data_IF_667842217133
#
_entry.id   IF_667842217133
#
_cell.length_a   1.000
_cell.length_b   1.000
_cell.length_c   1.000
_cell.angle_alpha   90.00
_cell.angle_beta   90.00
_cell.angle_gamma   90.00
#
_symmetry.space_group_name_H-M   'P 1'
#
loop_
_entity.id
_entity.type
_entity.pdbx_description
1 polymer ?
#
# COMPACT_ATOMS: atom_id res chain seq x y z
N UNK A 1 -22.17 42.63 -41.26
CA UNK A 1 -21.49 42.14 -41.14
C UNK A 1 -21.85 40.51 -40.32
N UNK A 2 -21.86 39.29 -40.41
CA UNK A 2 -22.44 38.21 -39.95
C UNK A 2 -21.29 37.39 -38.92
N UNK A 3 -21.19 37.69 -37.59
CA UNK A 3 -20.71 37.27 -36.86
C UNK A 3 -20.37 35.64 -37.16
N UNK A 4 -19.02 35.36 -37.00
CA UNK A 4 -18.64 33.77 -37.66
C UNK A 4 -18.20 32.93 -35.94
N UNK A 5 -19.27 32.06 -35.70
CA UNK A 5 -18.89 31.59 -34.85
C UNK A 5 -17.77 30.31 -34.66
N UNK A 6 -16.88 30.59 -33.72
CA UNK A 6 -15.46 29.60 -33.40
C UNK A 6 -15.98 28.61 -32.90
N UNK A 7 -16.14 27.38 -32.77
CA UNK A 7 -16.37 26.02 -31.62
C UNK A 7 -14.70 26.01 -31.80
N UNK A 8 -14.29 26.78 -30.64
CA UNK A 8 -12.71 25.94 -30.01
C UNK A 8 -12.57 26.25 -28.87
N UNK A 9 -12.69 27.44 -27.71
CA UNK A 9 -12.33 28.04 -26.32
C UNK A 9 -12.71 26.73 -25.85
N UNK A 10 -12.57 25.61 -25.67
CA UNK A 10 -12.48 24.81 -24.49
C UNK A 10 -11.99 25.45 -23.31
N UNK A 11 -12.74 26.64 -22.49
CA UNK A 11 -11.95 26.73 -21.24
C UNK A 11 -12.26 25.71 -20.27
N UNK A 12 -10.77 24.74 -19.99
CA UNK A 12 -10.96 23.89 -18.98
C UNK A 12 -11.34 24.69 -17.22
N UNK A 13 -12.86 23.99 -17.50
CA UNK A 13 -13.73 24.88 -16.25
C UNK A 13 -13.32 23.93 -14.88
N UNK A 14 -12.18 24.99 -14.64
CA UNK A 14 -11.53 24.13 -13.27
C UNK A 14 -12.66 23.55 -12.27
N UNK A 15 -13.08 22.24 -11.66
CA UNK A 15 -14.17 22.37 -11.11
C UNK A 15 -13.86 22.68 -9.73
N UNK A 16 -14.67 23.09 -8.33
CA UNK A 16 -14.24 24.02 -7.23
C UNK A 16 -13.63 23.06 -6.11
N UNK A 17 -12.42 23.43 -5.61
CA UNK A 17 -11.98 22.14 -5.33
C UNK A 17 -12.41 21.58 -3.98
N UNK A 18 -13.52 22.36 -3.38
CA UNK A 18 -14.60 21.54 -2.49
C UNK A 18 -15.42 20.49 -3.21
N UNK A 19 -15.42 20.85 -4.25
CA UNK A 19 -16.52 19.52 -5.36
C UNK A 19 -15.77 18.69 -5.75
N UNK A 20 -14.40 18.48 -5.64
CA UNK A 20 -13.14 17.68 -5.78
C UNK A 20 -13.05 16.80 -4.58
N UNK A 21 -13.14 17.35 -3.51
CA UNK A 21 -13.02 16.74 -2.25
C UNK A 21 -13.90 15.70 -1.97
N UNK A 22 -15.24 16.66 -2.55
CA UNK A 22 -17.04 15.77 -1.76
C UNK A 22 -16.55 14.40 -3.26
N UNK A 23 -16.43 14.33 -3.88
CA UNK A 23 -16.60 13.29 -5.02
C UNK A 23 -15.19 12.72 -4.24
N UNK A 24 -13.88 12.80 -4.23
CA UNK A 24 -12.82 11.63 -3.88
C UNK A 24 -12.77 11.74 -2.72
N UNK A 25 -13.50 11.96 -1.27
CA UNK A 25 -14.57 10.85 -0.23
C UNK A 25 -15.74 10.27 -0.41
N UNK A 26 -16.45 10.10 -1.27
CA UNK A 26 -17.64 9.49 -1.87
C UNK A 26 -16.86 8.29 -2.49
N UNK A 27 -16.00 8.31 -3.70
CA UNK A 27 -15.38 7.40 -4.16
C UNK A 27 -14.09 6.50 -3.11
N UNK A 28 -14.06 7.36 -2.46
CA UNK A 28 -12.81 6.65 -1.10
C UNK A 28 -13.52 6.23 -0.36
N UNK A 29 -15.10 5.93 -0.18
CA UNK A 29 -15.81 5.53 1.28
C UNK A 29 -16.38 4.61 0.32
N UNK A 30 -16.94 4.43 -0.84
CA UNK A 30 -17.97 3.67 -1.86
C UNK A 30 -17.11 2.42 -2.43
N UNK A 31 -15.66 2.80 -3.19
CA UNK A 31 -14.86 2.16 -3.66
C UNK A 31 -13.99 0.96 -3.27
N UNK A 32 -13.42 1.98 -2.07
CA UNK A 32 -12.37 1.10 -1.50
C UNK A 32 -12.92 0.46 -0.15
N UNK A 33 -13.33 -0.63 -0.17
CA UNK A 33 -13.47 -1.68 0.80
C UNK A 33 -13.21 -1.91 2.05
N UNK A 34 -13.00 -0.82 3.09
CA UNK A 34 -12.64 -0.94 4.01
C UNK A 34 -12.02 -2.34 4.88
N UNK A 35 -11.11 -2.66 5.23
CA UNK A 35 -11.03 -4.39 5.37
C UNK A 35 -11.90 -4.15 6.81
N UNK A 36 -13.28 -5.35 6.57
CA UNK A 36 -13.52 -5.58 8.08
C UNK A 36 -12.48 -6.01 8.71
N UNK A 37 -12.18 -5.52 10.57
CA UNK A 37 -10.78 -6.01 11.80
C UNK A 37 -10.68 -7.62 11.38
N UNK A 38 -11.76 -8.54 10.79
CA UNK A 38 -11.16 -9.99 10.94
C UNK A 38 -10.38 -10.24 9.43
N UNK A 39 -11.03 -9.18 8.38
CA UNK A 39 -9.77 -9.77 7.30
C UNK A 39 -8.60 -9.04 7.44
N UNK A 40 -7.93 -7.56 7.95
CA UNK A 40 -6.58 -7.56 8.75
C UNK A 40 -5.78 -8.44 8.98
N UNK A 41 -6.62 -9.48 10.49
CA UNK A 41 -6.00 -9.70 10.70
C UNK A 41 -5.51 -11.05 10.01
N UNK A 42 -6.18 -11.67 9.28
CA UNK A 42 -5.73 -12.59 8.35
C UNK A 42 -5.31 -12.75 7.16
N UNK A 43 -4.94 -11.21 6.66
CA UNK A 43 -3.75 -10.66 6.31
C UNK A 43 -2.61 -10.73 6.82
N UNK A 44 -2.33 -9.88 7.90
CA UNK A 44 -1.13 -9.75 8.72
C UNK A 44 -0.67 -11.40 9.44
N UNK A 45 -1.79 -12.17 9.37
CA UNK A 45 -1.44 -13.73 10.08
C UNK A 45 -0.09 -14.54 9.04
N UNK A 46 -0.30 -13.83 8.04
CA UNK A 46 0.19 -14.89 6.87
C UNK A 46 1.85 -14.06 6.97
N UNK A 47 1.73 -13.18 6.97
CA UNK A 47 2.74 -12.34 6.59
C UNK A 47 3.50 -12.44 8.08
N UNK A 48 3.07 -12.99 9.53
CA UNK A 48 3.82 -12.78 10.67
C UNK A 48 4.01 -14.51 10.77
N UNK A 49 3.82 -15.70 10.05
CA UNK A 49 3.56 -17.00 9.61
C UNK A 49 5.07 -17.02 9.01
N UNK A 50 4.89 -16.30 7.93
CA UNK A 50 6.48 -16.22 6.87
C UNK A 50 7.69 -15.77 7.47
N UNK A 51 7.40 -14.25 8.17
CA UNK A 51 8.68 -13.93 8.79
C UNK A 51 8.92 -14.92 10.25
N UNK A 52 8.26 -15.47 11.11
CA UNK A 52 8.67 -16.37 11.96
C UNK A 52 9.34 -17.82 11.39
N UNK A 53 8.71 -18.72 10.42
CA UNK A 53 10.23 -19.08 9.25
C UNK A 53 11.08 -18.39 8.77
N UNK A 54 11.46 -17.39 8.34
CA UNK A 54 12.34 -16.32 7.76
C UNK A 54 13.58 -16.72 9.35
N UNK A 55 13.16 -15.88 10.27
CA UNK A 55 13.75 -15.69 11.87
C UNK A 55 14.04 -17.06 12.56
N UNK A 56 13.26 -18.57 12.23
CA UNK A 56 13.86 -19.61 12.62
C UNK A 56 14.89 -19.69 11.76
N UNK A 57 14.96 -19.77 10.46
CA UNK A 57 15.83 -20.21 9.64
C UNK A 57 17.18 -19.61 10.02
N UNK A 58 17.07 -18.55 9.81
CA UNK A 58 18.50 -17.59 10.37
C UNK A 58 18.92 -17.48 11.48
N UNK A 59 18.11 -18.10 12.77
CA UNK A 59 18.44 -18.23 14.17
C UNK A 59 19.26 -19.42 14.07
N UNK A 60 19.21 -20.06 13.46
CA UNK A 60 19.71 -21.44 13.38
C UNK A 60 20.72 -21.37 12.41
N UNK A 61 21.51 -20.76 11.34
CA UNK A 61 22.15 -20.42 10.79
C UNK A 61 23.17 -19.63 12.03
N UNK A 62 22.86 -18.48 12.79
CA UNK A 62 23.59 -18.03 13.62
C UNK A 62 24.16 -18.54 14.17
N UNK A 63 23.88 -19.67 14.79
CA UNK A 63 23.90 -20.59 16.00
C UNK A 63 25.29 -21.54 15.33
N UNK A 64 24.54 -22.05 14.30
CA UNK A 64 25.99 -23.00 13.65
C UNK A 64 27.02 -22.10 13.09
N UNK A 65 26.73 -20.97 12.90
CA UNK A 65 28.16 -19.84 12.78
C UNK A 65 28.84 -19.47 13.73
N UNK A 66 28.54 -19.65 14.99
CA UNK A 66 28.59 -18.73 16.32
C UNK A 66 29.80 -20.50 16.74
N UNK A 67 29.29 -21.32 16.75
CA UNK A 67 29.30 -22.82 16.76
C UNK A 67 30.94 -23.09 15.67
N UNK A 68 30.88 -22.73 14.84
CA UNK A 68 32.30 -23.11 13.88
C UNK A 68 32.99 -21.76 14.28
N UNK A 69 32.36 -19.86 14.67
CA UNK A 69 33.47 -19.39 14.59
C UNK A 69 33.93 -19.83 16.24
N UNK A 70 33.57 -20.17 17.27
CA UNK A 70 34.12 -20.68 18.53
C UNK A 70 34.86 -21.91 18.70
N UNK A 71 34.85 -23.08 17.51
CA UNK A 71 35.51 -23.85 17.36
C UNK A 71 36.70 -23.11 16.67
N UNK A 72 36.94 -22.46 15.49
CA UNK A 72 38.16 -21.74 14.81
C UNK A 72 38.96 -20.98 15.68
N UNK A 73 38.37 -20.34 16.71
CA UNK A 73 38.91 -19.47 18.11
C UNK A 73 39.76 -20.20 19.12
N UNK A 74 39.28 -21.16 19.12
CA UNK A 74 40.09 -22.10 20.09
C UNK A 74 41.08 -23.12 19.19
#
# INVERSE_FOLDING_TARGET
>A
MPEVNVPGSAAFKGKKPGEFVRETWVEITQKTTWPTKPELIKSTTVVLAAIGLVTLYLAVCDIIMAEIAGFLLR
#
